data_IF_987755621719
#
_entry.id   IF_987755621719
#
_cell.length_a   1.000
_cell.length_b   1.000
_cell.length_c   1.000
_cell.angle_alpha   90.00
_cell.angle_beta   90.00
_cell.angle_gamma   90.00
#
_symmetry.space_group_name_H-M   'P 1'
#
loop_
_entity.id
_entity.type
_entity.pdbx_description
1 polymer ?
#
# COMPACT_ATOMS: atom_id res chain seq x y z
N UNK A 1 11.21 15.55 23.80
CA UNK A 1 11.27 14.71 24.97
C UNK A 1 9.63 14.78 25.84
N UNK A 2 8.97 15.59 25.77
CA UNK A 2 7.56 15.45 26.63
C UNK A 2 6.77 14.37 25.66
N UNK A 3 6.60 14.11 24.65
CA UNK A 3 5.65 13.14 24.26
C UNK A 3 7.03 11.68 24.27
N UNK A 4 7.56 11.57 24.47
CA UNK A 4 8.53 10.25 25.07
C UNK A 4 8.05 10.09 26.16
N UNK A 5 8.44 11.06 26.98
CA UNK A 5 8.18 11.01 28.53
C UNK A 5 6.69 10.37 29.15
N UNK A 6 5.69 11.05 27.99
CA UNK A 6 4.19 10.68 28.43
C UNK A 6 4.14 8.97 27.82
N UNK A 7 5.05 8.79 26.65
CA UNK A 7 4.76 7.13 26.16
C UNK A 7 5.08 6.60 27.25
N UNK A 8 6.87 6.43 27.65
CA UNK A 8 7.42 5.61 28.41
C UNK A 8 6.73 5.24 29.74
N UNK A 9 5.97 6.37 30.07
CA UNK A 9 4.81 6.37 31.54
C UNK A 9 3.95 5.56 31.38
N UNK A 10 3.15 5.70 30.11
CA UNK A 10 2.12 4.84 30.01
C UNK A 10 2.51 3.24 29.41
N UNK A 11 3.66 3.06 28.91
CA UNK A 11 4.07 2.12 28.10
C UNK A 11 4.68 1.10 29.39
N UNK A 12 4.85 2.03 30.63
CA UNK A 12 5.50 1.04 32.04
C UNK A 12 4.49 0.88 32.52
N UNK A 13 3.21 1.23 32.55
CA UNK A 13 2.15 0.70 33.11
C UNK A 13 1.74 -0.28 32.32
N UNK A 14 0.99 -0.60 31.40
CA UNK A 14 1.37 -1.66 30.33
C UNK A 14 2.16 -3.22 30.70
N UNK A 15 3.08 -2.64 30.83
CA UNK A 15 4.32 -3.80 31.12
C UNK A 15 4.06 -4.05 32.22
N UNK A 16 3.92 -3.36 33.54
CA UNK A 16 3.31 -4.04 34.64
C UNK A 16 1.81 -4.32 35.07
N UNK A 17 1.10 -4.89 34.13
CA UNK A 17 -0.37 -4.52 33.70
C UNK A 17 -1.39 -3.43 34.83
N UNK A 18 -1.06 -2.81 34.88
CA UNK A 18 -1.53 -1.03 35.68
C UNK A 18 -2.62 -0.62 34.60
N UNK A 19 -3.55 0.01 35.15
CA UNK A 19 -4.55 0.51 33.87
C UNK A 19 -3.53 1.99 33.78
N UNK A 20 -3.16 2.11 32.39
CA UNK A 20 -3.05 2.79 31.19
C UNK A 20 -3.70 3.40 30.48
N UNK A 21 -3.54 4.68 29.70
CA UNK A 21 -4.37 5.58 28.96
C UNK A 21 -3.39 4.49 27.58
N UNK A 22 -3.81 3.77 27.11
CA UNK A 22 -3.15 3.12 25.84
C UNK A 22 -3.39 4.12 24.77
N UNK A 23 -4.27 4.82 24.45
CA UNK A 23 -4.81 5.71 23.55
C UNK A 23 -3.97 6.39 23.20
N UNK A 24 -3.35 7.39 24.66
CA UNK A 24 -2.66 8.44 25.11
C UNK A 24 -1.03 8.15 24.55
N UNK A 25 -0.83 6.79 25.19
CA UNK A 25 0.35 6.23 24.70
C UNK A 25 0.69 6.42 22.99
N UNK A 26 -0.09 5.97 22.32
CA UNK A 26 0.03 5.40 20.87
C UNK A 26 0.18 7.30 20.09
N UNK A 27 -0.71 7.55 20.80
CA UNK A 27 -0.54 9.35 20.44
C UNK A 27 0.47 10.13 20.40
N UNK A 28 1.03 10.17 21.98
CA UNK A 28 1.98 10.12 22.43
C UNK A 28 3.26 9.76 21.44
N UNK A 29 3.29 8.72 21.08
CA UNK A 29 4.39 7.78 19.71
C UNK A 29 4.41 8.68 19.04
N UNK A 30 3.47 9.03 17.77
CA UNK A 30 2.69 9.78 17.33
C UNK A 30 3.48 11.33 16.79
N UNK A 31 3.15 11.59 18.33
CA UNK A 31 3.94 13.09 19.01
C UNK A 31 5.06 13.27 18.47
N UNK A 32 5.69 12.27 19.33
CA UNK A 32 7.62 11.85 18.55
C UNK A 32 7.66 11.48 17.38
N UNK A 33 7.26 11.09 17.14
CA UNK A 33 7.65 10.60 15.29
C UNK A 33 7.74 12.11 14.43
N UNK A 34 6.51 12.89 14.46
CA UNK A 34 6.21 14.10 14.26
C UNK A 34 7.13 15.14 14.61
N UNK A 35 7.46 15.60 16.01
CA UNK A 35 8.15 16.35 16.39
C UNK A 35 9.73 16.05 15.76
N UNK A 36 10.22 14.43 15.76
CA UNK A 36 12.04 14.51 15.49
C UNK A 36 12.00 14.42 13.79
N UNK A 37 10.72 13.89 13.11
CA UNK A 37 10.99 14.22 11.50
C UNK A 37 11.17 16.42 11.57
N UNK A 38 10.30 16.89 12.13
CA UNK A 38 10.60 18.39 12.37
C UNK A 38 11.71 18.81 12.39
N UNK A 39 12.03 17.92 13.42
CA UNK A 39 13.33 18.68 14.07
C UNK A 39 14.70 18.17 12.85
N UNK A 40 14.20 17.11 12.83
CA UNK A 40 15.56 16.64 11.73
C UNK A 40 15.37 17.40 10.36
N UNK A 41 14.64 18.21 9.96
CA UNK A 41 14.43 19.55 9.20
C UNK A 41 15.31 20.57 9.35
N UNK A 42 15.08 21.17 10.46
CA UNK A 42 16.03 22.24 10.91
C UNK A 42 17.16 21.99 11.76
N UNK A 43 17.63 20.89 11.65
CA UNK A 43 18.83 19.95 11.90
C UNK A 43 19.90 19.99 11.01
N UNK A 44 19.43 20.10 9.34
CA UNK A 44 19.93 19.63 8.61
C UNK A 44 20.52 21.34 8.03
N UNK A 45 19.90 22.20 8.65
CA UNK A 45 19.99 23.85 7.89
C UNK A 45 21.18 23.85 8.30
N UNK A 46 21.97 24.84 7.16
CA UNK A 46 23.22 25.57 7.67
C UNK A 46 23.57 26.79 9.09
N UNK A 47 24.04 26.75 9.68
CA UNK A 47 24.26 27.82 10.66
C UNK A 47 24.89 29.20 10.11
N UNK A 48 24.92 30.30 10.96
CA UNK A 48 25.68 31.15 10.51
C UNK A 48 26.84 31.26 9.31
N UNK A 49 27.73 30.26 9.61
CA UNK A 49 28.82 29.57 8.49
C UNK A 49 28.75 29.18 7.68
N UNK A 50 27.51 28.95 7.37
CA UNK A 50 27.35 28.00 6.26
C UNK A 50 27.45 26.46 6.46
N UNK A 51 27.84 25.83 7.08
CA UNK A 51 27.89 24.57 7.86
C UNK A 51 26.95 23.41 8.29
N UNK A 52 26.67 22.89 7.70
CA UNK A 52 25.27 21.81 8.15
C UNK A 52 26.26 21.21 9.22
N UNK A 53 25.39 21.02 10.53
CA UNK A 53 25.76 20.52 12.15
C UNK A 53 24.90 20.22 12.69
N UNK A 54 23.91 19.00 12.28
CA UNK A 54 23.21 17.97 13.48
C UNK A 54 23.66 18.01 14.35
N UNK A 55 22.68 18.43 15.50
CA UNK A 55 22.89 17.84 16.56
C UNK A 55 21.87 17.19 17.55
N UNK A 56 20.62 16.58 16.80
CA UNK A 56 19.69 16.16 17.56
C UNK A 56 19.58 15.12 16.44
N UNK A 57 19.43 14.94 15.37
CA UNK A 57 18.94 14.51 14.21
C UNK A 57 19.95 12.73 14.71
N UNK A 58 20.60 12.31 14.89
CA UNK A 58 21.59 10.99 15.20
C UNK A 58 20.72 10.44 16.78
N UNK A 59 20.19 10.94 17.79
CA UNK A 59 20.02 10.67 18.94
C UNK A 59 18.58 10.58 18.41
N UNK A 60 17.61 10.97 17.96
CA UNK A 60 16.45 10.88 17.77
C UNK A 60 16.04 9.95 16.88
N UNK A 61 16.97 9.55 16.01
CA UNK A 61 17.03 8.31 14.74
C UNK A 61 17.48 7.54 15.86
N UNK A 62 17.75 7.26 16.62
CA UNK A 62 18.57 5.84 17.95
C UNK A 62 16.75 5.48 18.63
N UNK A 63 16.73 6.61 19.02
CA UNK A 63 15.50 6.19 19.78
C UNK A 63 14.24 5.70 19.34
N UNK A 64 14.02 6.49 18.23
CA UNK A 64 12.61 5.99 17.54
C UNK A 64 12.45 5.12 16.64
N UNK A 65 13.64 4.54 16.41
CA UNK A 65 14.00 3.16 15.90
C UNK A 65 14.10 1.76 16.60
N UNK A 66 14.47 2.03 17.81
CA UNK A 66 13.98 1.27 18.85
C UNK A 66 12.70 1.46 19.52
N UNK A 67 12.18 1.67 19.26
CA UNK A 67 10.57 1.91 19.39
C UNK A 67 9.60 1.73 18.28
N UNK A 68 10.33 1.46 16.82
CA UNK A 68 9.60 1.02 15.74
C UNK A 68 8.53 0.00 15.55
N UNK A 69 8.75 -1.24 16.96
CA UNK A 69 7.85 -2.24 16.93
C UNK A 69 6.84 -1.94 16.93
N UNK A 70 6.90 -1.11 18.16
CA UNK A 70 5.92 -0.18 18.85
C UNK A 70 4.44 0.76 17.46
N UNK A 71 5.30 0.74 16.79
CA UNK A 71 4.10 1.87 15.95
C UNK A 71 3.50 0.68 15.22
N UNK A 72 3.16 -0.90 14.91
CA UNK A 72 2.46 -1.80 14.24
C UNK A 72 1.42 -2.08 15.50
N UNK A 73 2.07 -2.03 17.00
CA UNK A 73 1.08 -2.04 17.87
C UNK A 73 0.17 -1.23 18.19
N UNK A 74 0.57 0.16 18.02
CA UNK A 74 0.00 0.99 17.62
C UNK A 74 -1.41 1.06 16.96
N UNK A 75 -0.63 0.81 15.35
CA UNK A 75 -1.21 0.54 14.44
C UNK A 75 -2.46 -0.29 14.66
N UNK A 76 -2.70 -1.77 14.98
CA UNK A 76 -3.70 -2.61 15.64
C UNK A 76 -4.35 -2.04 16.49
N UNK A 77 -3.96 -1.37 17.35
CA UNK A 77 -4.82 -0.68 18.59
C UNK A 77 -5.89 0.13 18.04
N UNK A 78 -5.32 1.04 17.10
CA UNK A 78 -6.32 1.82 16.59
C UNK A 78 -6.70 1.28 15.07
N UNK A 79 -7.51 0.09 14.93
CA UNK A 79 -7.51 -0.55 13.52
C UNK A 79 -9.29 -0.62 13.88
N UNK A 80 -9.80 -0.27 12.77
CA UNK A 80 -11.42 -0.22 13.13
C UNK A 80 -12.12 0.88 14.62
N UNK A 81 -11.30 1.39 15.00
CA UNK A 81 -11.35 2.41 15.64
C UNK A 81 -10.91 4.26 15.17
N UNK A 82 -10.09 4.29 14.94
CA UNK A 82 -9.42 5.02 13.71
C UNK A 82 -8.39 4.74 13.40
N UNK A 83 -9.24 4.56 11.85
CA UNK A 83 -8.26 4.04 10.71
C UNK A 83 -7.00 5.24 10.19
N UNK A 84 -6.88 6.24 10.13
CA UNK A 84 -6.59 7.45 9.82
C UNK A 84 -5.04 7.69 10.89
N UNK A 85 -4.84 7.28 12.37
CA UNK A 85 -4.84 6.69 13.01
C UNK A 85 -3.29 5.64 13.23
N UNK A 86 -4.27 4.44 12.51
CA UNK A 86 -3.76 4.05 12.55
C UNK A 86 -2.56 3.26 11.17
N UNK A 87 -3.48 4.31 10.36
CA UNK A 87 -2.32 4.45 8.91
C UNK A 87 -1.08 5.27 9.18
N UNK A 88 -1.47 6.54 10.20
CA UNK A 88 -0.13 6.89 10.39
C UNK A 88 1.00 6.12 11.00
N UNK A 89 0.68 5.64 12.02
CA UNK A 89 1.58 4.72 13.11
C UNK A 89 2.51 3.86 11.89
N UNK A 90 1.35 2.86 11.25
CA UNK A 90 1.71 2.33 10.47
C UNK A 90 2.43 2.63 9.02
N UNK A 91 2.50 3.26 8.76
CA UNK A 91 2.92 4.47 7.41
C UNK A 91 4.68 4.76 8.15
N UNK A 92 4.80 5.18 9.26
CA UNK A 92 5.91 5.62 10.14
C UNK A 92 6.85 4.29 10.14
N UNK A 93 6.36 3.19 10.63
CA UNK A 93 6.80 1.52 10.48
C UNK A 93 7.44 1.87 9.24
N UNK A 94 6.76 1.47 8.51
CA UNK A 94 7.52 1.64 6.49
C UNK A 94 8.53 2.58 5.98
N UNK A 95 7.73 3.84 6.74
CA UNK A 95 8.74 4.93 5.67
C UNK A 95 9.86 4.67 6.69
N UNK A 96 10.58 4.80 7.67
CA UNK A 96 11.39 4.67 8.66
C UNK A 96 12.41 3.85 8.01
N UNK A 97 12.27 3.28 6.84
CA UNK A 97 13.26 2.05 6.51
C UNK A 97 13.93 3.28 4.90
N UNK A 98 13.00 4.21 4.55
CA UNK A 98 13.16 5.00 3.47
C UNK A 98 13.65 6.59 3.82
N UNK A 99 13.44 6.79 5.16
CA UNK A 99 13.70 8.47 5.23
C UNK A 99 14.85 8.79 5.74
N UNK A 100 15.48 9.80 5.27
CA UNK A 100 16.58 10.05 5.40
C UNK A 100 17.51 10.18 7.15
N UNK A 101 16.34 10.70 8.18
CA UNK A 101 16.76 10.39 9.39
C UNK A 101 16.94 9.22 9.90
N UNK A 102 16.73 8.15 9.35
CA UNK A 102 17.44 6.55 9.82
C UNK A 102 18.10 5.87 9.14
N UNK A 103 19.06 6.69 8.24
CA UNK A 103 19.97 6.10 7.44
C UNK A 103 21.53 5.36 8.30
N UNK A 104 21.46 6.11 9.34
CA UNK A 104 22.30 5.60 9.75
C UNK A 104 21.96 4.27 10.97
N UNK A 105 20.68 4.04 11.44
CA UNK A 105 20.29 2.89 12.32
C UNK A 105 19.57 2.26 11.42
N UNK A 106 19.01 2.16 10.55
CA UNK A 106 17.45 1.54 9.42
C UNK A 106 18.14 0.28 9.27
N UNK A 107 17.49 -1.04 9.48
CA UNK A 107 18.06 -2.09 9.06
C UNK A 107 17.29 -2.31 7.46
N UNK A 108 18.16 -3.12 6.43
CA UNK A 108 17.47 -3.85 5.18
C UNK A 108 16.03 -4.00 5.34
N UNK A 109 14.95 -3.57 4.70
CA UNK A 109 14.03 -3.91 4.80
C UNK A 109 13.38 -4.78 3.81
N UNK A 110 14.21 -5.53 3.13
CA UNK A 110 14.16 -7.06 2.49
C UNK A 110 14.06 -8.15 3.67
N UNK A 111 14.85 -7.57 4.58
CA UNK A 111 14.92 -8.11 6.05
C UNK A 111 14.09 -8.54 6.92
N UNK A 112 13.28 -7.44 6.98
CA UNK A 112 12.94 -6.87 8.18
C UNK A 112 11.02 -7.35 7.79
N UNK A 113 10.87 -9.02 8.85
CA UNK A 113 9.66 -9.82 8.67
C UNK A 113 8.36 -9.40 8.87
N UNK A 114 8.52 -8.08 9.32
CA UNK A 114 6.97 -7.47 9.14
C UNK A 114 6.72 -6.27 8.12
N UNK A 115 8.14 -5.76 7.66
CA UNK A 115 7.61 -4.51 6.58
C UNK A 115 6.48 -4.72 5.29
N UNK A 116 6.73 -5.85 5.17
CA UNK A 116 5.39 -5.69 4.07
C UNK A 116 3.72 -6.09 4.44
N UNK A 117 3.99 -6.96 5.76
CA UNK A 117 2.98 -6.73 6.59
C UNK A 117 2.30 -5.42 7.07
N UNK A 118 2.94 -4.69 7.62
CA UNK A 118 2.99 -3.28 7.81
C UNK A 118 2.30 -2.58 6.51
N UNK A 119 2.40 -2.55 5.62
CA UNK A 119 2.98 -1.76 4.36
C UNK A 119 1.24 -2.05 4.01
N UNK A 120 0.89 -3.37 3.38
CA UNK A 120 -0.43 -4.09 3.78
C UNK A 120 -0.98 -3.08 4.85
N UNK A 121 -1.41 -3.41 5.56
CA UNK A 121 -1.96 -3.04 6.88
C UNK A 121 -2.69 -1.08 6.34
N UNK A 122 -0.89 -0.85 6.63
CA UNK A 122 -1.28 0.97 5.91
C UNK A 122 -1.80 0.79 4.81
N UNK A 123 -1.51 0.53 3.63
CA UNK A 123 -2.57 0.15 2.28
C UNK A 123 -4.17 0.29 2.84
N UNK A 124 -5.03 -1.07 3.72
CA UNK A 124 -5.93 -1.08 4.08
C UNK A 124 -6.66 0.16 4.83
N UNK A 125 -5.93 0.41 5.62
CA UNK A 125 -6.71 1.96 6.75
C UNK A 125 -6.85 2.79 5.77
N UNK A 126 -5.94 3.36 4.90
CA UNK A 126 -5.88 4.40 3.73
C UNK A 126 -6.95 3.71 2.56
N UNK A 127 -7.16 2.68 2.32
CA UNK A 127 -8.07 2.14 1.77
C UNK A 127 -9.91 2.76 2.40
N UNK A 128 -9.81 2.16 3.64
CA UNK A 128 -10.90 2.32 4.45
C UNK A 128 -11.15 3.43 4.64
N UNK A 129 -10.36 4.74 4.47
CA UNK A 129 -10.17 6.41 4.75
C UNK A 129 -10.75 6.68 3.06
N UNK A 130 -10.78 6.07 2.65
CA UNK A 130 -10.77 6.39 0.72
C UNK A 130 -9.40 6.91 0.34
N UNK A 131 -8.65 7.34 1.35
CA UNK A 131 -7.37 7.87 0.72
C UNK A 131 -6.79 6.76 -0.07
N UNK A 132 -6.72 7.12 -1.76
CA UNK A 132 -6.90 6.28 -2.70
C UNK A 132 -5.04 6.62 -3.02
N UNK A 133 -4.94 7.63 -3.12
CA UNK A 133 -3.28 7.85 -3.18
C UNK A 133 -2.25 6.77 -2.32
N UNK A 134 -2.53 6.83 -0.56
CA UNK A 134 -1.93 6.28 0.15
C UNK A 134 -1.99 4.91 0.21
N UNK A 135 -3.57 4.43 -0.07
CA UNK A 135 -3.89 2.90 -0.86
C UNK A 135 -3.09 2.15 -1.71
N UNK A 136 -3.18 2.74 -2.61
CA UNK A 136 -2.21 1.92 -3.97
C UNK A 136 -1.14 1.86 -4.01
N UNK A 137 -0.26 3.32 -3.29
CA UNK A 137 1.14 3.26 -2.87
C UNK A 137 1.73 2.33 -1.38
N UNK A 138 1.17 1.78 -0.72
CA UNK A 138 1.27 1.19 0.26
C UNK A 138 1.01 -0.55 0.39
N UNK A 139 -0.63 -0.53 -0.42
CA UNK A 139 -0.45 -2.02 -0.95
C UNK A 139 0.29 -2.14 -2.44
N UNK A 140 0.59 -1.15 -3.00
CA UNK A 140 1.83 -1.75 -4.00
C UNK A 140 3.13 -2.15 -3.59
N UNK A 141 3.53 -1.86 -2.54
CA UNK A 141 4.36 -2.37 -1.30
C UNK A 141 4.45 -3.66 -1.11
N UNK A 142 3.27 -3.72 -0.75
CA UNK A 142 3.14 -5.18 -0.33
C UNK A 142 2.47 -6.55 -1.69
N UNK A 143 2.17 -6.39 -2.62
CA UNK A 143 1.96 -7.10 -3.57
C UNK A 143 2.94 -8.57 -3.90
N UNK A 144 3.62 -8.63 -3.05
CA UNK A 144 4.54 -9.65 -3.18
C UNK A 144 4.28 -10.96 -1.77
N UNK A 145 3.43 -9.83 -0.67
CA UNK A 145 3.82 -10.67 0.21
C UNK A 145 3.24 -12.13 0.06
N UNK A 146 3.71 -12.99 0.97
CA UNK A 146 3.11 -14.75 0.86
C UNK A 146 1.67 -14.53 1.46
N UNK A 147 1.33 -13.60 2.46
CA UNK A 147 -0.14 -14.11 2.92
C UNK A 147 -0.91 -12.72 2.89
N UNK A 148 -0.79 -11.50 2.27
CA UNK A 148 -1.50 -10.79 1.80
C UNK A 148 -1.58 -10.25 0.30
N UNK A 149 -0.64 -10.48 -0.35
CA UNK A 149 -0.16 -9.95 -1.88
C UNK A 149 -1.50 -10.18 -2.34
N UNK A 150 -1.98 -11.14 -2.16
CA UNK A 150 -3.66 -11.11 -2.84
C UNK A 150 -4.46 -10.14 -3.18
N UNK A 151 -4.66 -9.88 -1.61
CA UNK A 151 -5.57 -8.75 -1.46
C UNK A 151 -5.07 -7.50 -1.60
N UNK A 152 -3.50 -7.34 -1.17
CA UNK A 152 -2.59 -5.97 -1.36
C UNK A 152 -2.97 -5.90 -2.96
N UNK A 153 -2.83 -6.29 -3.67
CA UNK A 153 -3.20 -6.17 -5.09
C UNK A 153 -4.05 -6.17 -5.75
N UNK A 154 -5.92 -6.34 -4.95
CA UNK A 154 -7.26 -6.20 -4.92
C UNK A 154 -6.97 -4.51 -4.99
N UNK A 155 -6.41 -4.54 -3.50
CA UNK A 155 -6.71 -2.61 -2.99
C UNK A 155 -5.56 -1.81 -3.88
N UNK A 156 -4.94 -1.76 -4.23
CA UNK A 156 -3.62 -1.37 -5.41
C UNK A 156 -4.50 -1.18 -6.49
N UNK A 157 -5.11 -2.09 -7.10
CA UNK A 157 -5.79 -2.12 -8.69
C UNK A 157 -7.25 -1.56 -8.42
N UNK A 158 -7.74 -1.43 -6.82
CA UNK A 158 -8.82 -1.17 -6.69
C UNK A 158 -9.12 0.99 -6.80
N UNK A 159 -8.22 0.85 -5.84
CA UNK A 159 -7.40 2.47 -5.18
C UNK A 159 -6.76 3.05 -6.81
N UNK A 160 -6.22 2.69 -7.41
CA UNK A 160 -6.18 3.27 -8.92
C UNK A 160 -7.20 3.42 -10.06
N UNK A 161 -8.09 2.42 -9.76
CA UNK A 161 -9.36 2.85 -10.54
C UNK A 161 -10.09 3.91 -10.11
N UNK A 162 -9.92 3.94 -8.48
CA UNK A 162 -10.65 5.28 -7.78
C UNK A 162 -10.35 6.76 -8.07
N UNK A 163 -9.25 6.28 -8.49
CA UNK A 163 -8.22 7.83 -9.39
C UNK A 163 -8.42 8.20 -10.53
N UNK A 164 -9.21 7.26 -11.75
CA UNK A 164 -9.48 7.97 -12.91
C UNK A 164 -10.30 8.77 -12.75
N UNK A 165 -10.06 10.82 -13.40
CA UNK A 165 -10.93 11.21 -13.57
C UNK A 165 -10.34 11.73 -15.28
N UNK A 166 -9.93 11.41 -15.92
CA UNK A 166 -9.03 11.64 -17.27
C UNK A 166 -8.73 10.43 -18.43
N UNK A 167 -9.07 11.17 -19.63
CA UNK A 167 -8.75 9.67 -20.75
C UNK A 167 -7.15 9.56 -20.69
N UNK A 168 -6.06 10.45 -19.93
CA UNK A 168 -4.68 10.40 -19.61
C UNK A 168 -4.55 9.72 -18.61
N UNK A 169 -5.51 9.56 -17.11
CA UNK A 169 -5.19 8.31 -15.84
C UNK A 169 -5.89 6.99 -16.73
N UNK A 170 -6.51 7.49 -17.40
CA UNK A 170 -6.78 5.80 -17.90
C UNK A 170 -6.17 4.96 -18.67
N UNK A 171 -5.01 5.84 -19.31
CA UNK A 171 -3.92 5.65 -20.47
C UNK A 171 -2.70 4.93 -19.48
N UNK A 172 -2.66 5.73 -18.06
CA UNK A 172 -2.00 5.54 -17.02
C UNK A 172 -1.55 4.06 -16.79
N UNK A 173 -3.16 4.21 -16.29
CA UNK A 173 -4.00 2.71 -15.82
C UNK A 173 -3.40 1.77 -16.66
N UNK A 174 -4.07 2.18 -17.75
CA UNK A 174 -3.75 0.38 -18.57
C UNK A 174 -2.11 0.19 -18.51
N UNK A 175 -1.52 1.58 -18.54
CA UNK A 175 0.10 1.03 -19.10
C UNK A 175 0.62 0.00 -17.68
N UNK A 176 0.26 1.17 -16.46
CA UNK A 176 0.60 -0.37 -15.31
C UNK A 176 0.02 -1.70 -15.00
N UNK A 177 -1.46 -1.70 -15.79
CA UNK A 177 -1.72 -3.05 -15.71
C UNK A 177 -1.40 -3.50 -16.89
N UNK A 178 -0.64 -3.56 -17.62
CA UNK A 178 0.22 -4.55 -18.72
C UNK A 178 1.44 -4.33 -17.96
N UNK A 179 2.11 -3.81 -17.50
CA UNK A 179 3.42 -3.97 -16.92
C UNK A 179 3.56 -5.01 -15.55
N UNK A 180 2.32 -4.56 -15.15
CA UNK A 180 1.87 -6.10 -13.78
C UNK A 180 1.42 -7.11 -14.75
N UNK A 181 0.80 -7.11 -16.03
CA UNK A 181 0.54 -8.35 -16.45
C UNK A 181 1.52 -9.34 -17.23
N UNK A 182 2.65 -8.28 -17.80
CA UNK A 182 4.16 -9.20 -18.24
C UNK A 182 4.90 -9.57 -17.19
N UNK A 183 4.99 -8.94 -15.96
CA UNK A 183 5.62 -10.02 -14.88
C UNK A 183 4.93 -11.11 -14.52
N UNK A 184 3.39 -11.13 -14.77
CA UNK A 184 2.12 -12.11 -14.15
C UNK A 184 1.33 -12.53 -14.98
N UNK A 185 1.48 -13.32 -16.24
CA UNK A 185 0.62 -13.29 -17.31
C UNK A 185 -0.79 -14.17 -16.68
N UNK A 186 -0.38 -15.00 -15.76
CA UNK A 186 -1.01 -15.73 -14.94
C UNK A 186 -2.20 -15.39 -14.05
N UNK A 187 -1.67 -13.99 -13.95
CA UNK A 187 -2.76 -13.72 -12.56
C UNK A 187 -4.31 -13.17 -12.81
N UNK A 188 -5.41 -14.05 -12.55
CA UNK A 188 -6.47 -13.69 -13.44
C UNK A 188 -7.16 -12.71 -12.63
N UNK A 189 -6.45 -11.81 -11.62
CA UNK A 189 -7.08 -10.60 -11.46
C UNK A 189 -6.80 -9.25 -12.00
N UNK A 190 -5.05 -9.35 -12.70
CA UNK A 190 -4.53 -8.67 -13.11
C UNK A 190 -4.98 -8.30 -14.54
N UNK A 191 -5.41 -9.78 -15.00
CA UNK A 191 -6.05 -9.95 -16.58
C UNK A 191 -7.36 -9.21 -16.50
N UNK A 192 -8.17 -9.71 -15.54
CA UNK A 192 -9.45 -8.87 -15.74
C UNK A 192 -9.48 -7.35 -15.86
N UNK A 193 -8.58 -6.86 -14.97
CA UNK A 193 -8.28 -5.27 -14.75
C UNK A 193 -8.25 -4.59 -16.15
N UNK A 194 -7.06 -5.39 -16.41
CA UNK A 194 -6.36 -5.37 -17.58
C UNK A 194 -7.60 -4.84 -18.91
N UNK A 195 -8.24 -5.75 -19.27
CA UNK A 195 -9.66 -6.13 -20.09
C UNK A 195 -10.56 -5.42 -19.88
N UNK A 196 -11.02 -5.32 -18.74
CA UNK A 196 -11.87 -4.03 -18.48
C UNK A 196 -11.25 -2.73 -18.49
N UNK A 197 -10.04 -2.20 -18.28
CA UNK A 197 -9.62 -1.02 -18.84
C UNK A 197 -9.19 -0.99 -20.64
N UNK A 198 -9.79 -1.78 -21.38
CA UNK A 198 -9.30 -1.30 -22.57
C UNK A 198 -10.65 -1.11 -23.08
N UNK A 199 -11.87 -1.95 -22.34
CA UNK A 199 -12.89 -1.65 -22.55
C UNK A 199 -13.57 -0.50 -22.24
N UNK A 200 -13.53 0.17 -20.93
CA UNK A 200 -14.02 1.67 -20.75
C UNK A 200 -13.09 2.66 -21.60
N UNK A 201 -11.81 2.49 -22.00
CA UNK A 201 -11.22 3.29 -22.99
C UNK A 201 -11.51 3.10 -24.59
N UNK A 202 -12.53 2.62 -25.00
CA UNK A 202 -13.06 2.45 -26.18
C UNK A 202 -11.72 1.52 -27.38
N UNK A 203 -10.90 0.88 -26.18
CA UNK A 203 -10.05 -0.05 -27.18
C UNK A 203 -10.18 -1.50 -27.22
N UNK A 204 -11.34 -1.88 -27.81
CA UNK A 204 -11.94 -3.00 -27.96
C UNK A 204 -11.02 -4.28 -28.69
N UNK A 205 -10.89 -3.78 -29.50
CA UNK A 205 -9.70 -4.79 -30.47
C UNK A 205 -8.47 -5.25 -29.56
N UNK A 206 -7.99 -4.44 -28.86
CA UNK A 206 -7.02 -5.02 -27.80
C UNK A 206 -7.37 -5.50 -26.53
N UNK A 207 -8.42 -5.48 -26.36
CA UNK A 207 -9.48 -6.24 -25.32
C UNK A 207 -9.49 -7.62 -25.61
N UNK A 208 -10.13 -7.72 -26.85
CA UNK A 208 -10.07 -9.12 -27.44
C UNK A 208 -9.02 -9.73 -28.16
N UNK A 209 -8.06 -9.05 -28.33
CA UNK A 209 -6.38 -9.85 -28.73
C UNK A 209 -6.02 -10.22 -27.25
N UNK A 210 -6.27 -9.42 -26.43
CA UNK A 210 -5.37 -10.01 -25.17
C UNK A 210 -6.35 -11.59 -24.56
N UNK A 211 -7.44 -11.04 -24.99
CA UNK A 211 -8.48 -12.57 -24.25
C UNK A 211 -7.86 -13.66 -25.56
N UNK A 212 -8.08 -13.26 -26.76
CA UNK A 212 -7.50 -14.48 -27.33
C UNK A 212 -6.11 -15.36 -27.09
N UNK A 213 -5.13 -14.24 -26.81
CA UNK A 213 -4.07 -14.80 -26.70
C UNK A 213 -3.77 -15.63 -25.67
N UNK A 214 -4.87 -15.06 -24.68
CA UNK A 214 -4.97 -16.16 -23.41
C UNK A 214 -5.44 -17.39 -23.24
N UNK A 215 -6.80 -17.07 -24.20
CA UNK A 215 -7.20 -18.69 -24.42
C UNK A 215 -6.56 -19.43 -25.39
N UNK A 216 -5.41 -18.95 -26.31
CA UNK A 216 -4.51 -19.70 -27.09
C UNK A 216 -3.67 -20.60 -26.06
N UNK A 217 -3.13 -19.94 -25.23
CA UNK A 217 -1.92 -20.59 -24.21
C UNK A 217 -2.89 -21.96 -23.31
N UNK A 218 -4.48 -20.73 -22.62
CA UNK A 218 -5.05 -21.79 -21.85
C UNK A 218 -6.87 -21.81 -22.20
N UNK A 219 -6.89 -22.80 -23.07
CA UNK A 219 -7.99 -22.67 -23.95
C UNK A 219 -9.48 -23.13 -23.01
N UNK A 220 -9.31 -23.34 -21.82
CA UNK A 220 -9.99 -23.98 -20.66
C UNK A 220 -10.09 -22.32 -19.54
N UNK A 221 -9.47 -21.58 -19.96
CA UNK A 221 -9.18 -20.17 -18.70
C UNK A 221 -10.81 -19.87 -18.55
N UNK A 222 -11.11 -20.38 -17.41
CA UNK A 222 -12.71 -19.71 -16.82
C UNK A 222 -12.83 -18.55 -17.19
N UNK A 223 -11.76 -17.53 -16.54
CA UNK A 223 -12.14 -16.09 -16.21
C UNK A 223 -12.07 -15.42 -17.96
N UNK A 224 -11.25 -15.86 -18.92
CA UNK A 224 -11.05 -15.88 -20.01
C UNK A 224 -12.39 -16.02 -21.02
N UNK A 225 -12.56 -17.33 -20.95
CA UNK A 225 -13.72 -17.63 -21.57
C UNK A 225 -15.20 -16.70 -21.17
N UNK A 226 -15.39 -16.04 -19.88
CA UNK A 226 -17.06 -15.77 -18.93
C UNK A 226 -16.00 -14.44 -19.94
N UNK A 227 -15.26 -13.41 -19.89
CA UNK A 227 -14.76 -12.15 -20.12
C UNK A 227 -15.33 -12.57 -21.86
N UNK A 228 -14.71 -13.22 -22.50
CA UNK A 228 -14.76 -13.69 -23.73
C UNK A 228 -16.58 -13.49 -24.73
N UNK A 229 -17.12 -14.48 -23.34
CA UNK A 229 -18.67 -14.34 -23.63
C UNK A 229 -19.38 -12.54 -23.68
N UNK A 230 -19.26 -12.29 -22.30
CA UNK A 230 -19.79 -10.83 -21.98
C UNK A 230 -19.25 -9.89 -23.09
N UNK A 231 -18.13 -9.69 -23.60
CA UNK A 231 -17.55 -9.34 -24.68
C UNK A 231 -18.23 -9.43 -25.92
N UNK A 232 -18.45 -10.90 -26.96
CA UNK A 232 -19.22 -11.07 -27.66
C UNK A 232 -21.35 -10.72 -27.58
N UNK A 233 -21.62 -10.57 -25.66
CA UNK A 233 -22.69 -10.29 -26.06
C UNK A 233 -23.03 -9.02 -26.16
N UNK A 234 -21.72 -7.70 -25.74
CA UNK A 234 -22.12 -6.57 -25.88
C UNK A 234 -22.25 -6.40 -27.21
N UNK A 235 -21.26 -7.16 -28.39
CA UNK A 235 -21.65 -6.70 -29.92
C UNK A 235 -22.79 -7.63 -30.58
N UNK A 236 -23.55 -8.01 -29.89
CA UNK A 236 -24.94 -8.84 -30.36
C UNK A 236 -24.52 -10.30 -31.00
N UNK A 237 -23.27 -10.69 -30.78
CA UNK A 237 -22.91 -12.13 -31.11
C UNK A 237 -23.64 -13.21 -30.01
N UNK A 238 -24.47 -12.85 -30.01
CA UNK A 238 -25.31 -14.12 -28.61
C UNK A 238 -25.05 -15.53 -29.09
N UNK A 239 -24.89 -16.51 -30.56
CA UNK A 239 -24.68 -17.44 -30.30
C UNK A 239 -23.16 -17.87 -29.93
N UNK A 240 -22.29 -16.95 -30.13
CA UNK A 240 -20.92 -17.08 -29.98
C UNK A 240 -20.07 -16.92 -28.18
N UNK A 241 -21.29 -16.24 -27.58
CA UNK A 241 -21.18 -15.99 -25.96
C UNK A 241 -21.96 -17.22 -25.29
N UNK A 242 -22.80 -17.61 -25.93
CA UNK A 242 -23.43 -18.41 -25.64
C UNK A 242 -22.51 -19.88 -25.60
N UNK A 243 -21.45 -19.92 -26.32
CA UNK A 243 -20.67 -21.26 -26.84
C UNK A 243 -19.70 -20.97 -25.80
N UNK A 244 -18.84 -19.88 -25.86
CA UNK A 244 -18.43 -19.56 -25.31
C UNK A 244 -18.54 -19.98 -23.41
N UNK A 245 -19.29 -19.45 -22.86
CA UNK A 245 -19.84 -19.36 -21.73
C UNK A 245 -20.11 -20.90 -21.50
N UNK A 246 -20.66 -21.69 -21.64
CA UNK A 246 -20.97 -22.95 -21.99
C UNK A 246 -19.77 -24.03 -21.47
N UNK A 247 -18.48 -23.20 -22.49
CA UNK A 247 -17.25 -23.82 -21.63
C UNK A 247 -16.61 -23.15 -21.01
N UNK A 248 -16.98 -22.31 -20.36
CA UNK A 248 -16.24 -22.01 -18.77
C UNK A 248 -16.93 -22.51 -18.05
#
# INVERSE_FOLDING_TARGET
>A
DLALAKYNEESAKVAIKKEADEAGMYDALDAAYTAAAECYKYDQLPNAKGKVKPKYSKVNAVRLYQLRPNLINGGGFFQGKDNKKAFKLLSYYVTSNSEPMFNEVKTDAAKDPNYLNAAFFAGYMAYMDHDWANAEKYAGMAVNDSANGANALNIMLTAMKAQLKTAADSAEFINKCKALYEKNPDNQMIFANLVDAYSQAGKATEAEQLVNSRLEREPNDFIALMVKGQFLEQHDKFQEAADALKKS
#
